data_IF_996837822707
#
_entry.id   IF_996837822707
#
_cell.length_a   1.000
_cell.length_b   1.000
_cell.length_c   1.000
_cell.angle_alpha   90.00
_cell.angle_beta   90.00
_cell.angle_gamma   90.00
#
_symmetry.space_group_name_H-M   'P 1'
#
loop_
_entity.id
_entity.type
_entity.pdbx_description
1 polymer ?
#
# COMPACT_ATOMS: atom_id res chain seq x y z
N UNK A 1 -9.15 18.84 -24.72
CA UNK A 1 -8.73 18.14 -25.85
C UNK A 1 -9.21 16.71 -25.78
N UNK A 2 -10.08 16.18 -27.04
CA UNK A 2 -10.79 15.13 -27.02
C UNK A 2 -10.26 13.81 -27.57
N UNK A 3 -8.85 13.04 -27.21
CA UNK A 3 -8.64 11.80 -27.93
C UNK A 3 -9.81 11.19 -28.70
N UNK A 4 -10.31 11.65 -29.47
CA UNK A 4 -10.78 10.78 -30.63
C UNK A 4 -10.29 9.16 -30.80
N UNK A 5 -10.21 8.25 -29.96
CA UNK A 5 -10.03 7.09 -29.86
C UNK A 5 -10.54 6.53 -31.95
N UNK A 6 -9.48 6.41 -32.55
CA UNK A 6 -10.31 5.49 -33.99
C UNK A 6 -9.92 4.84 -33.80
N UNK A 7 -10.69 4.04 -34.22
CA UNK A 7 -11.34 2.21 -33.73
C UNK A 7 -11.00 1.56 -35.10
N UNK A 8 -9.78 1.63 -35.58
CA UNK A 8 -9.05 0.98 -36.26
C UNK A 8 -8.96 -0.35 -36.48
N UNK A 9 -8.49 -1.24 -37.22
CA UNK A 9 -8.12 -2.55 -36.98
C UNK A 9 -6.51 -2.84 -36.53
N UNK A 10 -5.94 -1.89 -36.78
CA UNK A 10 -4.56 -1.76 -36.04
C UNK A 10 -4.61 -1.48 -34.51
N UNK A 11 -5.23 -0.92 -34.01
CA UNK A 11 -5.45 -0.52 -32.76
C UNK A 11 -5.69 -1.70 -31.76
N UNK A 12 -6.59 -2.76 -32.74
CA UNK A 12 -6.90 -4.10 -31.26
C UNK A 12 -5.91 -4.54 -31.03
N UNK A 13 -4.66 -4.83 -31.86
CA UNK A 13 -3.65 -5.54 -32.03
C UNK A 13 -2.60 -4.61 -31.07
N UNK A 14 -2.51 -3.51 -30.55
CA UNK A 14 -1.74 -2.54 -29.65
C UNK A 14 -1.03 -3.16 -28.42
N UNK A 15 -0.20 -3.61 -28.23
CA UNK A 15 0.09 -3.97 -26.50
C UNK A 15 0.42 -2.40 -26.01
N UNK A 16 -0.35 -2.07 -24.90
CA UNK A 16 -0.33 -0.88 -23.68
C UNK A 16 0.92 -0.91 -23.61
N UNK A 17 1.64 -0.04 -22.97
CA UNK A 17 2.71 0.88 -22.78
C UNK A 17 2.24 0.29 -21.15
N UNK A 18 3.28 -0.12 -20.16
CA UNK A 18 2.88 -0.07 -18.85
C UNK A 18 2.92 1.92 -18.12
N UNK A 19 3.23 2.27 -18.83
CA UNK A 19 3.15 3.87 -18.46
C UNK A 19 1.60 4.12 -18.72
N UNK A 20 1.00 3.80 -20.24
CA UNK A 20 -0.40 3.57 -20.32
C UNK A 20 -1.57 2.94 -19.69
N UNK A 21 -1.06 2.41 -18.83
CA UNK A 21 -1.85 1.49 -18.03
C UNK A 21 -2.06 2.04 -16.82
N UNK A 22 -0.79 2.62 -16.07
CA UNK A 22 -0.99 3.26 -14.57
C UNK A 22 -1.19 4.73 -14.78
N UNK A 23 -0.64 5.68 -15.67
CA UNK A 23 -1.15 7.16 -15.86
C UNK A 23 -2.40 7.33 -16.81
N UNK A 24 -2.76 6.28 -17.87
CA UNK A 24 -3.71 6.42 -19.13
C UNK A 24 -4.76 6.81 -18.64
N UNK A 25 -5.66 7.60 -18.60
CA UNK A 25 -7.08 8.01 -18.11
C UNK A 25 -8.06 6.65 -18.46
N UNK A 26 -7.99 6.26 -19.89
CA UNK A 26 -8.76 5.21 -19.73
C UNK A 26 -8.11 3.80 -19.61
N UNK A 27 -8.93 2.73 -19.41
CA UNK A 27 -8.18 1.56 -19.22
C UNK A 27 -7.92 0.43 -19.99
N UNK A 28 -6.97 0.58 -21.11
CA UNK A 28 -6.40 -0.68 -21.90
C UNK A 28 -7.51 -1.44 -21.93
N UNK A 29 -8.16 -2.11 -23.11
CA UNK A 29 -8.70 -3.50 -22.96
C UNK A 29 -7.55 -4.38 -22.66
N UNK A 30 -6.82 -4.55 -23.00
CA UNK A 30 -5.23 -5.37 -23.10
C UNK A 30 -4.51 -5.46 -22.14
N UNK A 31 -3.96 -6.89 -20.95
CA UNK A 31 -2.79 -6.41 -20.07
C UNK A 31 -2.03 -6.06 -21.09
N UNK A 32 -0.83 -5.59 -20.62
CA UNK A 32 0.71 -5.21 -20.93
C UNK A 32 0.95 -6.53 -20.93
N UNK A 33 2.46 -7.23 -21.48
CA UNK A 33 3.11 -8.24 -20.94
C UNK A 33 4.05 -8.59 -20.11
N UNK A 34 4.60 -7.30 -19.43
CA UNK A 34 5.01 -7.27 -18.09
C UNK A 34 4.52 -7.66 -17.13
N UNK A 35 5.02 -8.44 -16.70
CA UNK A 35 4.70 -8.63 -15.17
C UNK A 35 3.77 -7.90 -13.94
N UNK A 36 5.24 -6.86 -13.82
CA UNK A 36 4.48 -6.05 -13.07
C UNK A 36 3.19 -4.82 -13.70
N UNK A 37 3.27 -4.75 -14.80
CA UNK A 37 2.41 -4.10 -15.68
C UNK A 37 1.10 -4.99 -15.84
N UNK A 38 1.08 -6.13 -15.59
CA UNK A 38 -0.31 -6.83 -15.65
C UNK A 38 -1.16 -7.03 -14.67
N UNK A 39 0.06 -6.86 -13.17
CA UNK A 39 -0.73 -7.39 -12.07
C UNK A 39 -1.07 -5.76 -11.70
N UNK A 40 -0.51 -4.80 -12.00
CA UNK A 40 -1.19 -3.23 -11.97
C UNK A 40 -2.41 -3.52 -12.82
N UNK A 41 -2.45 -3.73 -13.58
CA UNK A 41 -3.63 -3.45 -14.82
C UNK A 41 -5.01 -4.10 -13.57
N UNK A 42 -4.64 -5.76 -13.24
CA UNK A 42 -5.86 -6.57 -12.68
C UNK A 42 -6.40 -5.62 -11.26
N UNK A 43 -5.17 -5.26 -10.60
CA UNK A 43 -5.42 -4.22 -9.42
C UNK A 43 -6.61 -2.99 -10.18
N UNK A 44 -6.20 -1.84 -10.67
CA UNK A 44 -6.68 -1.30 -11.54
C UNK A 44 -7.98 -1.54 -12.05
N UNK A 45 -8.63 -2.68 -12.64
CA UNK A 45 -9.37 -3.00 -13.36
C UNK A 45 -10.66 -3.60 -12.34
N UNK A 46 -10.30 -3.90 -11.15
CA UNK A 46 -10.91 -4.65 -9.77
C UNK A 46 -11.48 -3.23 -9.55
N UNK A 47 -10.53 -2.09 -9.27
CA UNK A 47 -11.06 -0.94 -8.69
C UNK A 47 -11.82 -0.23 -9.15
N UNK A 48 -11.70 -0.22 -10.65
CA UNK A 48 -12.70 0.50 -11.49
C UNK A 48 -14.10 -0.04 -11.30
N UNK A 49 -14.06 -1.26 -11.46
CA UNK A 49 -14.93 -2.16 -11.19
C UNK A 49 -16.00 -2.22 -10.02
N UNK A 50 -15.17 -2.65 -8.66
CA UNK A 50 -16.12 -2.04 -7.43
C UNK A 50 -16.26 -1.33 -7.69
N UNK A 51 -15.99 -0.06 -7.75
CA UNK A 51 -16.33 1.69 -7.73
C UNK A 51 -17.12 1.92 -8.91
N UNK A 52 -17.50 1.13 -10.21
CA UNK A 52 -18.14 1.41 -11.03
C UNK A 52 -17.37 2.94 -11.91
N UNK A 53 -16.17 3.13 -11.85
CA UNK A 53 -15.56 3.98 -12.04
C UNK A 53 -15.45 4.39 -13.54
N UNK A 54 -15.95 2.99 -14.11
CA UNK A 54 -15.89 3.02 -15.88
C UNK A 54 -17.27 3.66 -16.08
N UNK A 55 -18.29 4.35 -15.52
CA UNK A 55 -19.31 4.80 -15.86
C UNK A 55 -18.84 6.41 -15.66
N UNK A 56 -18.10 6.68 -14.89
CA UNK A 56 -17.89 8.16 -14.86
C UNK A 56 -17.02 8.72 -15.73
N UNK A 57 -17.42 10.66 -15.77
CA UNK A 57 -17.09 11.22 -17.04
C UNK A 57 -15.46 11.32 -16.36
N UNK A 58 -14.04 11.54 -17.01
CA UNK A 58 -13.03 11.26 -16.48
C UNK A 58 -12.74 12.91 -15.50
N UNK A 59 -13.47 13.84 -15.47
CA UNK A 59 -13.21 14.40 -14.76
C UNK A 59 -13.58 14.20 -13.10
N UNK A 60 -14.48 13.90 -13.10
CA UNK A 60 -15.51 13.31 -12.06
C UNK A 60 -14.81 11.88 -11.13
N UNK A 61 -13.91 11.46 -11.82
CA UNK A 61 -13.03 10.43 -11.50
C UNK A 61 -11.51 11.04 -10.82
N UNK A 62 -10.94 12.15 -11.08
CA UNK A 62 -9.69 12.46 -10.82
C UNK A 62 -10.77 13.62 -9.42
N UNK A 63 -11.61 14.14 -9.38
CA UNK A 63 -12.14 14.32 -8.14
C UNK A 63 -12.21 13.72 -6.89
N UNK A 64 -12.76 12.22 -7.70
CA UNK A 64 -13.08 11.27 -6.63
C UNK A 64 -12.15 10.49 -5.91
N UNK A 65 -11.06 10.58 -6.80
CA UNK A 65 -10.00 9.98 -5.91
C UNK A 65 -8.91 11.13 -5.71
N UNK A 66 -9.36 12.27 -5.61
CA UNK A 66 -8.34 13.64 -4.58
C UNK A 66 -9.21 13.55 -3.47
N UNK A 67 -10.65 13.50 -3.12
CA UNK A 67 -11.16 13.29 -2.15
C UNK A 67 -11.10 12.07 -1.27
N UNK A 68 -11.00 10.87 -2.28
CA UNK A 68 -10.41 9.40 -1.31
C UNK A 68 -8.94 9.82 -0.68
N UNK A 69 -8.29 10.30 -1.61
CA UNK A 69 -6.67 10.53 -1.42
C UNK A 69 -6.47 11.37 0.17
N UNK A 70 -7.13 11.97 0.12
CA UNK A 70 -7.89 13.53 1.40
C UNK A 70 -7.96 12.88 2.77
N UNK A 71 -9.00 11.99 2.36
CA UNK A 71 -9.39 11.07 3.71
C UNK A 71 -8.20 10.35 4.17
N UNK A 72 -7.37 9.26 2.91
CA UNK A 72 -6.40 8.32 3.21
C UNK A 72 -5.45 8.88 3.92
N UNK A 73 -5.20 10.23 3.67
CA UNK A 73 -3.99 10.99 3.87
C UNK A 73 -4.04 11.56 5.53
N UNK A 74 -5.65 11.81 6.01
CA UNK A 74 -6.05 12.28 7.12
C UNK A 74 -5.95 11.20 8.15
N UNK A 75 -6.40 10.03 7.43
CA UNK A 75 -6.69 8.41 8.06
C UNK A 75 -5.27 8.25 8.69
N UNK A 76 -4.23 8.43 7.36
CA UNK A 76 -2.91 8.12 8.09
C UNK A 76 -1.98 8.69 8.73
N UNK A 77 -2.36 9.80 8.99
CA UNK A 77 -1.65 10.54 9.76
C UNK A 77 -2.17 10.72 11.43
N UNK A 78 -3.93 11.03 11.31
CA UNK A 78 -4.67 10.18 12.56
C UNK A 78 -3.83 8.99 13.58
N UNK A 79 -3.82 8.00 12.42
CA UNK A 79 -3.41 6.52 12.84
C UNK A 79 -1.51 7.11 13.48
N UNK A 80 -1.31 7.33 12.33
CA UNK A 80 0.59 8.00 12.77
C UNK A 80 0.70 8.61 13.90
N UNK A 81 -0.30 9.59 14.30
CA UNK A 81 0.44 10.59 15.17
C UNK A 81 -0.64 10.09 16.82
N UNK A 82 -1.64 9.24 16.73
CA UNK A 82 -2.45 9.04 17.34
C UNK A 82 -2.37 7.36 18.07
N UNK A 83 -1.89 6.50 17.46
CA UNK A 83 -1.99 5.08 17.17
C UNK A 83 -0.69 4.95 18.15
N UNK A 84 0.60 5.37 18.20
CA UNK A 84 1.88 4.83 19.38
C UNK A 84 1.37 5.17 20.25
N UNK A 85 0.79 6.59 20.89
CA UNK A 85 0.89 6.85 21.89
C UNK A 85 -0.93 6.26 23.02
N UNK A 86 -1.29 5.70 22.34
CA UNK A 86 -2.55 4.57 22.81
C UNK A 86 -2.01 3.23 22.83
N UNK A 87 -1.44 2.43 21.85
CA UNK A 87 -0.12 1.74 21.81
C UNK A 87 0.16 1.27 23.43
N UNK A 88 1.61 2.47 23.71
CA UNK A 88 2.32 2.59 25.05
C UNK A 88 1.49 2.49 26.27
N UNK A 89 0.16 3.17 25.91
CA UNK A 89 -0.88 2.79 27.01
C UNK A 89 -1.86 1.76 27.41
N UNK A 90 -1.88 1.14 26.75
CA UNK A 90 -2.30 -0.08 26.57
C UNK A 90 -1.40 -1.12 26.67
N UNK A 91 -0.12 -1.00 26.40
CA UNK A 91 0.46 -2.39 26.62
C UNK A 91 1.49 -1.75 28.35
N UNK A 92 1.06 -0.44 28.81
CA UNK A 92 1.15 -0.62 30.17
C UNK A 92 0.49 -1.28 31.33
N UNK A 93 -0.90 -1.15 30.81
CA UNK A 93 -1.87 -2.07 31.49
C UNK A 93 -2.11 -3.65 31.45
N UNK A 94 -1.86 -4.08 29.81
CA UNK A 94 -1.47 -5.47 29.72
C UNK A 94 -0.47 -5.87 30.87
N UNK A 95 0.55 -5.12 30.54
CA UNK A 95 2.03 -5.59 31.70
C UNK A 95 1.72 -6.02 33.14
N UNK A 96 0.76 -4.84 33.26
CA UNK A 96 0.07 -4.81 34.91
C UNK A 96 -0.32 -5.87 34.79
N UNK A 97 -1.70 -6.29 34.30
CA UNK A 97 -1.99 -7.20 34.53
C UNK A 97 -2.01 -8.73 34.34
N UNK A 98 -0.57 -9.02 33.45
CA UNK A 98 0.47 -9.98 33.11
C UNK A 98 1.76 -10.95 34.51
N UNK A 99 2.15 -9.05 34.52
CA UNK A 99 3.36 -8.99 35.43
C UNK A 99 3.12 -8.86 36.95
N UNK A 100 1.72 -8.06 37.31
CA UNK A 100 1.58 -7.63 38.49
C UNK A 100 3.04 -6.43 39.12
N UNK A 101 3.30 -5.81 37.96
CA UNK A 101 4.43 -5.06 38.30
C UNK A 101 4.14 -3.80 37.71
N UNK A 102 4.51 -2.03 37.81
CA UNK A 102 4.38 -0.94 37.89
C UNK A 102 5.62 -1.02 36.45
N UNK A 103 6.60 -1.84 36.77
CA UNK A 103 7.50 -1.60 35.69
C UNK A 103 7.55 -1.74 34.17
N UNK A 104 6.84 -0.63 33.67
CA UNK A 104 6.62 -1.21 32.56
C UNK A 104 7.42 -0.04 31.04
N UNK A 105 8.51 1.08 31.83
CA UNK A 105 9.44 1.56 30.92
C UNK A 105 10.71 0.77 30.77
N UNK A 106 10.56 -0.28 31.02
CA UNK A 106 11.82 -1.34 30.58
C UNK A 106 11.59 -2.88 29.67
N UNK A 107 10.13 -3.23 29.72
CA UNK A 107 10.24 -4.72 29.49
C UNK A 107 9.90 -4.80 27.89
N UNK A 108 9.50 -3.68 27.12
CA UNK A 108 8.75 -4.46 25.95
C UNK A 108 10.37 -3.75 24.80
N UNK A 109 10.81 -2.43 24.88
CA UNK A 109 12.00 -2.01 24.52
C UNK A 109 13.31 -3.33 24.63
N UNK A 110 12.95 -3.70 25.95
CA UNK A 110 14.42 -4.78 26.28
C UNK A 110 14.28 -5.81 25.42
N UNK A 111 12.70 -6.57 25.12
CA UNK A 111 12.11 -7.65 24.84
C UNK A 111 12.35 -7.58 23.23
N UNK A 112 12.13 -6.50 22.63
CA UNK A 112 12.15 -6.49 21.58
C UNK A 112 14.30 -5.95 21.33
N UNK A 113 15.04 -5.53 21.85
CA UNK A 113 16.04 -5.38 21.96
C UNK A 113 17.19 -6.68 21.78
N UNK A 114 16.48 -7.48 22.95
CA UNK A 114 16.82 -9.04 23.47
C UNK A 114 16.69 -9.87 22.16
N UNK A 115 15.81 -9.71 21.25
CA UNK A 115 14.67 -10.30 20.20
C UNK A 115 15.38 -9.62 19.04
N UNK A 116 16.01 -8.70 18.79
CA UNK A 116 16.79 -8.17 17.40
C UNK A 116 18.18 -9.07 17.49
N UNK A 117 18.44 -8.87 18.68
CA UNK A 117 20.13 -9.31 19.21
C UNK A 117 20.45 -10.96 18.95
N UNK A 118 18.96 -11.15 19.52
CA UNK A 118 19.03 -13.34 19.19
C UNK A 118 18.36 -13.00 17.28
N UNK A 119 17.85 -12.36 16.52
CA UNK A 119 17.88 -12.70 15.08
C UNK A 119 19.18 -11.62 14.38
N UNK A 120 19.79 -11.28 15.14
CA UNK A 120 21.04 -10.75 14.85
C UNK A 120 22.19 -12.60 14.03
N UNK A 121 22.24 -12.63 12.89
CA UNK A 121 22.50 -13.62 12.49
C UNK A 121 23.68 -13.88 13.49
N UNK A 122 24.18 -15.66 13.24
CA UNK A 122 25.41 -16.42 13.27
C UNK A 122 26.47 -15.86 12.69
N UNK A 123 27.31 -14.80 12.33
CA UNK A 123 28.41 -14.81 11.41
C UNK A 123 29.66 -14.98 12.22
N UNK A 124 29.60 -15.85 13.45
CA UNK A 124 30.79 -16.50 13.44
C UNK A 124 31.28 -18.21 12.78
N UNK A 125 30.96 -17.94 11.59
CA UNK A 125 31.40 -19.34 11.05
C UNK A 125 32.45 -18.84 9.58
N UNK A 126 32.75 -17.71 9.73
CA UNK A 126 34.25 -17.36 8.68
C UNK A 126 35.58 -16.98 9.55
N UNK A 127 35.98 -17.61 10.33
CA UNK A 127 37.22 -17.49 11.44
C UNK A 127 37.80 -19.33 11.52
N UNK A 128 37.71 -20.13 10.34
CA UNK A 128 38.49 -21.57 10.37
C UNK A 128 38.55 -21.53 8.61
N UNK A 129 39.22 -21.36 8.15
CA UNK A 129 39.74 -21.77 7.10
C UNK A 129 41.42 -21.26 6.58
#
# INVERSE_FOLDING_TARGET
MTTTHVYSAAEWKRQPTTAEVIFGLELPYRAPDNFIGSLLWRWRLWFEATFALSMLQPWEKVLIMFIVNSVLVLLVTGILLYFPSHLVTMSKRVMYYLLGTEAADIGFSESLSRLASNVGWRSHVAAEL
#
